data_IF_696688374996
#
_entry.id   IF_696688374996
#
_cell.length_a   1.000
_cell.length_b   1.000
_cell.length_c   1.000
_cell.angle_alpha   90.00
_cell.angle_beta   90.00
_cell.angle_gamma   90.00
#
_symmetry.space_group_name_H-M   'P 1'
#
loop_
_entity.id
_entity.type
_entity.pdbx_description
1 polymer ?
#
# COMPACT_ATOMS: atom_id res chain seq x y z
N UNK A 1 -5.73 -9.63 -14.72
CA UNK A 1 -4.96 -9.47 -12.87
C UNK A 1 -3.76 -9.25 -12.94
N UNK A 2 -3.25 -8.06 -11.94
CA UNK A 2 -2.01 -8.87 -10.91
C UNK A 2 -2.17 -9.86 -10.34
N UNK A 3 -0.82 -10.17 -10.33
CA UNK A 3 -0.47 -11.67 -9.49
C UNK A 3 0.48 -11.19 -8.43
N UNK A 4 0.13 -11.46 -7.32
CA UNK A 4 0.71 -11.45 -6.18
C UNK A 4 2.15 -11.98 -6.41
N UNK A 5 3.38 -10.67 -5.93
CA UNK A 5 4.66 -11.29 -6.45
C UNK A 5 4.87 -12.49 -5.94
N UNK A 6 5.50 -13.74 -6.31
CA UNK A 6 5.71 -15.08 -5.79
C UNK A 6 7.16 -14.70 -4.86
N UNK A 7 7.08 -14.96 -3.69
CA UNK A 7 8.55 -15.49 -3.12
C UNK A 7 9.46 -16.39 -3.33
N UNK A 8 10.42 -15.83 -3.30
CA UNK A 8 11.85 -16.96 -3.70
C UNK A 8 12.40 -17.27 -2.44
N UNK A 9 13.94 -18.37 -3.16
CA UNK A 9 14.59 -18.47 -2.23
C UNK A 9 15.48 -17.54 -1.47
N UNK A 10 15.12 -16.12 -1.88
CA UNK A 10 15.91 -15.01 -1.77
C UNK A 10 15.08 -13.87 -1.08
N UNK A 11 13.84 -14.26 -1.03
CA UNK A 11 13.09 -13.57 -0.46
C UNK A 11 13.04 -13.37 1.13
N UNK A 12 13.47 -12.06 1.60
CA UNK A 12 13.80 -12.06 3.42
C UNK A 12 12.25 -11.67 3.90
N UNK A 13 11.75 -11.73 5.16
CA UNK A 13 11.17 -11.17 5.81
C UNK A 13 11.81 -10.11 6.76
N UNK A 14 11.24 -8.94 6.60
CA UNK A 14 11.58 -7.82 6.80
C UNK A 14 11.39 -7.57 8.61
N UNK A 15 9.96 -8.09 8.41
CA UNK A 15 9.05 -7.71 9.99
C UNK A 15 8.06 -8.28 9.95
N UNK A 16 7.97 -8.99 10.93
CA UNK A 16 6.56 -9.52 11.55
C UNK A 16 6.05 -8.75 12.86
N UNK A 17 4.86 -8.29 12.90
CA UNK A 17 4.06 -7.40 13.95
C UNK A 17 2.59 -7.35 14.35
N UNK A 18 2.23 -8.51 14.85
CA UNK A 18 0.87 -9.12 15.50
C UNK A 18 0.86 -9.55 13.84
N UNK A 19 -0.66 -8.76 13.15
CA UNK A 19 -1.19 -8.83 12.23
C UNK A 19 -0.87 -8.52 11.16
N UNK A 20 0.51 -8.18 11.08
CA UNK A 20 1.38 -7.18 9.59
C UNK A 20 2.65 -7.96 9.21
N UNK A 21 2.92 -8.51 8.02
CA UNK A 21 3.96 -9.18 7.63
C UNK A 21 4.35 -8.07 6.22
N UNK A 22 5.82 -7.93 6.74
CA UNK A 22 6.56 -7.12 5.20
C UNK A 22 7.61 -8.06 5.09
N UNK A 23 7.58 -8.00 3.77
CA UNK A 23 8.56 -8.74 3.00
C UNK A 23 9.38 -7.94 2.03
N UNK A 24 10.65 -8.67 1.44
CA UNK A 24 11.14 -7.58 0.57
C UNK A 24 11.91 -8.77 -0.22
N UNK A 25 11.76 -8.42 -1.67
CA UNK A 25 11.77 -9.41 -2.59
C UNK A 25 13.18 -8.42 -3.56
N UNK A 26 14.47 -9.08 -3.28
CA UNK A 26 15.35 -8.42 -4.15
C UNK A 26 15.40 -8.41 -5.25
N UNK A 27 16.25 -7.42 -6.03
CA UNK A 27 16.21 -7.18 -7.14
C UNK A 27 17.96 -7.79 -7.56
N UNK A 28 17.82 -9.10 -8.14
CA UNK A 28 19.27 -9.83 -7.63
C UNK A 28 20.15 -9.80 -8.82
N UNK A 29 19.36 -8.36 -9.81
CA UNK A 29 20.50 -8.05 -11.02
C UNK A 29 20.72 -6.92 -10.40
N UNK A 30 20.78 -6.29 -9.80
CA UNK A 30 20.96 -4.97 -9.36
C UNK A 30 21.72 -5.03 -7.56
N UNK A 31 23.00 -6.04 -7.58
CA UNK A 31 23.31 -6.11 -6.18
C UNK A 31 24.13 -5.30 -5.94
N UNK A 32 24.66 -3.95 -6.48
CA UNK A 32 25.59 -2.92 -6.16
C UNK A 32 24.72 -1.79 -5.58
N UNK A 33 23.29 -2.29 -6.02
CA UNK A 33 22.60 -0.76 -5.41
C UNK A 33 21.45 -0.87 -3.86
N UNK A 34 22.59 -0.25 -3.03
CA UNK A 34 21.59 0.05 -1.66
C UNK A 34 20.21 0.17 -2.36
N UNK A 35 19.11 -0.29 -2.07
CA UNK A 35 17.59 -0.29 -2.09
C UNK A 35 17.50 0.44 -0.54
N UNK A 36 17.11 1.73 -0.92
CA UNK A 36 17.13 2.84 0.54
C UNK A 36 15.00 2.84 0.61
N UNK A 37 14.88 1.96 1.84
CA UNK A 37 13.29 1.91 2.31
C UNK A 37 13.49 1.83 4.28
N UNK A 38 12.52 2.39 4.52
CA UNK A 38 12.11 2.64 5.98
C UNK A 38 10.33 2.40 6.26
N UNK A 39 9.88 1.61 7.09
CA UNK A 39 8.75 1.75 7.47
C UNK A 39 8.82 1.69 9.54
N UNK A 40 7.77 2.46 9.71
CA UNK A 40 7.28 2.41 11.18
C UNK A 40 6.17 1.82 11.34
N UNK A 41 6.40 0.59 11.89
CA UNK A 41 4.98 -0.32 12.80
C UNK A 41 4.15 0.92 13.56
N UNK A 42 2.86 1.55 13.65
CA UNK A 42 1.97 2.11 14.87
C UNK A 42 0.82 0.79 15.07
N UNK A 43 0.96 0.47 16.64
CA UNK A 43 -0.23 -0.44 16.83
C UNK A 43 -0.73 0.01 18.53
N UNK A 44 -1.87 1.07 18.28
CA UNK A 44 -2.16 1.41 19.53
C UNK A 44 -3.51 1.32 19.36
N UNK A 45 -4.26 1.89 20.38
CA UNK A 45 -5.81 1.83 20.94
C UNK A 45 -6.15 3.51 21.26
N UNK A 46 -7.24 3.72 20.68
CA UNK A 46 -8.08 5.15 21.46
C UNK A 46 -9.70 4.64 22.31
N UNK A 47 -9.11 5.40 23.89
CA UNK A 47 -10.23 5.11 24.26
C UNK A 47 -11.37 6.36 24.05
N UNK A 48 -12.57 5.24 23.92
CA UNK A 48 -13.91 5.80 23.66
C UNK A 48 -14.58 5.91 25.12
N UNK A 49 -15.13 7.43 25.84
CA UNK A 49 -14.96 7.99 26.55
C UNK A 49 -16.49 7.28 27.53
N UNK A 50 -17.09 5.93 27.28
CA UNK A 50 -18.02 5.40 27.72
C UNK A 50 -18.09 3.82 27.16
N UNK A 51 -17.12 3.30 27.12
CA UNK A 51 -17.66 1.89 26.16
C UNK A 51 -16.39 0.95 25.49
N UNK A 52 -15.56 1.51 24.94
CA UNK A 52 -14.74 0.44 24.51
C UNK A 52 -13.23 1.31 24.05
N UNK A 53 -12.49 0.60 24.09
CA UNK A 53 -11.13 1.17 23.03
C UNK A 53 -11.44 0.44 21.29
N UNK A 54 -11.15 1.67 20.42
CA UNK A 54 -10.95 1.07 19.45
C UNK A 54 -9.25 1.17 19.19
N UNK A 55 -8.62 -0.07 18.49
CA UNK A 55 -7.79 -0.22 18.06
C UNK A 55 -7.48 0.00 16.84
N UNK A 56 -6.04 0.76 16.53
CA UNK A 56 -5.88 0.75 14.97
C UNK A 56 -4.03 0.07 14.68
N UNK A 57 -3.72 0.02 13.77
CA UNK A 57 -2.42 -0.90 13.12
C UNK A 57 -2.25 -0.12 11.42
N UNK A 58 -1.45 0.55 12.06
CA UNK A 58 -0.68 1.72 10.79
C UNK A 58 0.55 1.08 10.69
N UNK A 59 1.15 1.42 9.20
CA UNK A 59 2.47 1.36 8.54
C UNK A 59 2.66 2.35 7.97
N UNK A 60 3.60 3.03 8.69
CA UNK A 60 4.15 4.23 7.78
C UNK A 60 4.58 3.83 6.88
N UNK A 61 4.76 4.18 5.10
CA UNK A 61 5.89 3.57 4.03
C UNK A 61 6.37 4.83 4.26
N UNK A 62 7.93 4.38 3.90
CA UNK A 62 8.55 5.61 3.46
C UNK A 62 9.91 5.11 2.22
N UNK A 63 9.68 4.78 1.27
CA UNK A 63 10.81 4.32 0.39
C UNK A 63 10.53 5.38 -1.32
N UNK A 64 12.13 5.23 -1.32
CA UNK A 64 11.96 6.34 -2.88
C UNK A 64 12.55 5.41 -3.82
N UNK A 65 13.00 4.02 -3.53
CA UNK A 65 13.69 3.08 -4.43
C UNK A 65 12.81 1.90 -4.66
N UNK A 66 11.62 1.77 -3.96
CA UNK A 66 11.27 0.33 -3.72
C UNK A 66 10.41 0.38 -4.06
N UNK A 67 9.13 0.48 -5.11
CA UNK A 67 7.78 -0.05 -5.36
C UNK A 67 7.29 -0.80 -3.84
N UNK A 68 6.07 -0.77 -3.38
CA UNK A 68 5.14 -1.36 -2.45
C UNK A 68 3.95 -1.72 -3.55
N UNK A 69 4.28 -3.60 -2.95
CA UNK A 69 3.04 -4.09 -3.38
C UNK A 69 1.73 -4.27 -2.13
N UNK A 70 0.51 -3.80 -1.60
CA UNK A 70 -0.43 -4.12 -1.13
C UNK A 70 -1.01 -4.80 -1.07
N UNK A 71 -1.38 -6.18 -0.73
CA UNK A 71 -2.73 -7.19 -0.18
C UNK A 71 -4.23 -6.45 -0.05
N UNK A 72 -5.03 -7.51 -0.72
CA UNK A 72 -6.21 -6.87 -0.40
C UNK A 72 -6.74 -6.62 1.07
N UNK A 73 -5.96 -7.33 2.08
CA UNK A 73 -6.50 -6.66 3.27
C UNK A 73 -5.62 -5.49 3.89
N UNK A 74 -5.08 -4.55 3.05
CA UNK A 74 -4.26 -3.61 3.46
C UNK A 74 -5.06 -2.58 2.99
N UNK A 75 -5.58 -1.77 3.66
CA UNK A 75 -5.89 -0.32 3.14
C UNK A 75 -4.69 0.79 2.88
N UNK A 76 -4.80 1.48 1.35
CA UNK A 76 -4.14 2.46 1.47
C UNK A 76 -4.17 4.22 2.00
N UNK A 77 -3.37 4.60 2.63
CA UNK A 77 -3.68 5.96 3.50
C UNK A 77 -2.85 7.22 2.18
N UNK A 78 -2.98 7.81 1.10
CA UNK A 78 -2.03 8.54 0.70
C UNK A 78 -2.33 10.30 1.33
N UNK A 79 -0.86 10.00 2.01
CA UNK A 79 -0.40 11.34 2.82
C UNK A 79 0.41 12.18 1.96
N UNK A 80 1.20 11.46 1.21
CA UNK A 80 2.26 12.23 0.48
C UNK A 80 2.13 12.75 -0.55
N UNK A 81 2.93 13.27 -1.22
CA UNK A 81 3.37 13.75 -2.38
C UNK A 81 3.72 13.01 -4.39
N UNK A 82 3.13 13.27 -5.18
CA UNK A 82 3.91 12.43 -6.38
C UNK A 82 3.77 11.45 -5.89
N UNK A 83 2.88 10.50 -5.30
CA UNK A 83 2.71 9.26 -5.57
C UNK A 83 2.07 8.63 -6.53
N UNK A 84 2.35 7.19 -6.99
CA UNK A 84 1.99 6.24 -7.95
C UNK A 84 1.46 5.12 -7.72
N UNK A 85 -0.02 4.98 -7.95
CA UNK A 85 -0.74 3.89 -7.37
C UNK A 85 -1.85 3.39 -8.54
N UNK A 86 -1.01 2.02 -8.56
CA UNK A 86 -1.03 1.05 -10.10
C UNK A 86 -2.50 0.20 -9.39
N UNK A 87 -3.57 0.44 -9.76
CA UNK A 87 -4.86 -0.26 -8.92
C UNK A 87 -5.14 -1.18 -9.90
N UNK A 88 -5.77 -2.56 -9.49
CA UNK A 88 -6.76 -3.62 -9.92
C UNK A 88 -7.90 -2.89 -9.67
N UNK A 89 -8.85 -3.83 -10.31
CA UNK A 89 -10.40 -3.70 -10.20
C UNK A 89 -10.95 -3.53 -8.74
N UNK A 90 -12.08 -2.62 -8.55
CA UNK A 90 -12.73 -3.01 -7.69
C UNK A 90 -11.94 -1.56 -6.54
N UNK A 91 -11.04 -1.38 -6.43
CA UNK A 91 -10.38 -0.65 -5.21
C UNK A 91 -11.61 1.03 -5.29
N UNK A 92 -11.78 0.98 -3.97
CA UNK A 92 -12.94 2.17 -3.58
C UNK A 92 -11.81 3.10 -2.91
N UNK A 93 -11.91 4.61 -4.29
CA UNK A 93 -10.91 5.34 -3.68
C UNK A 93 -11.87 6.65 -3.37
N UNK A 94 -11.36 7.42 -2.35
CA UNK A 94 -11.97 8.41 -1.22
C UNK A 94 -10.88 9.16 -1.61
N UNK A 95 -11.78 10.51 -1.95
CA UNK A 95 -10.47 11.94 -2.18
C UNK A 95 -11.13 12.71 -0.94
N UNK A 96 -10.30 13.82 -0.78
CA UNK A 96 -10.55 15.31 -0.65
C UNK A 96 -10.64 16.00 -1.61
N UNK A 97 -11.61 16.82 -2.14
CA UNK A 97 -11.31 18.19 -3.11
C UNK A 97 -9.98 18.74 -3.35
N UNK A 98 -9.29 19.16 -2.70
CA UNK A 98 -7.39 19.45 -2.74
C UNK A 98 -6.56 18.50 -3.74
N UNK A 99 -7.47 17.25 -3.78
CA UNK A 99 -6.27 16.21 -4.50
C UNK A 99 -6.44 16.53 -5.67
N UNK A 100 -5.25 16.86 -6.13
CA UNK A 100 -4.77 16.85 -8.15
C UNK A 100 -4.59 15.15 -8.30
N UNK A 101 -5.40 14.32 -8.56
CA UNK A 101 -5.72 13.22 -9.15
C UNK A 101 -6.03 13.07 -10.47
N UNK A 102 -4.73 12.36 -11.50
CA UNK A 102 -4.72 12.38 -12.74
C UNK A 102 -5.11 10.64 -12.61
N UNK A 103 -5.68 10.43 -13.97
CA UNK A 103 -6.11 8.32 -14.26
C UNK A 103 -5.75 8.35 -15.49
N UNK A 104 -4.57 7.35 -15.51
CA UNK A 104 -4.16 7.16 -16.81
C UNK A 104 -4.14 5.66 -16.86
N UNK A 105 -3.88 4.76 -18.28
CA UNK A 105 -4.24 3.47 -18.16
C UNK A 105 -2.56 2.69 -18.08
N UNK A 106 -2.34 1.89 -17.11
CA UNK A 106 -1.29 1.09 -16.72
C UNK A 106 -0.67 0.49 -18.16
N UNK A 107 0.51 0.60 -18.73
CA UNK A 107 0.97 -0.27 -19.60
C UNK A 107 2.31 -1.20 -19.32
N UNK A 108 2.70 -0.96 -18.16
CA UNK A 108 3.30 -1.67 -17.40
C UNK A 108 3.48 -3.37 -16.86
N UNK A 109 4.74 -4.25 -16.43
CA UNK A 109 3.99 -5.07 -15.37
C UNK A 109 4.68 -4.75 -14.11
N UNK A 110 3.67 -5.81 -13.49
CA UNK A 110 4.59 -6.15 -11.90
C UNK A 110 5.36 -6.17 -11.72
N UNK A 111 6.42 -5.68 -11.08
CA UNK A 111 7.86 -5.82 -10.63
C UNK A 111 7.94 -7.37 -9.93
N UNK A 112 8.89 -8.47 -10.77
CA UNK A 112 8.77 -9.78 -10.14
C UNK A 112 9.88 -9.69 -8.96
N UNK A 113 10.74 -8.59 -8.85
CA UNK A 113 12.12 -8.31 -7.98
C UNK A 113 12.19 -7.01 -7.34
N UNK A 114 12.91 -6.65 -6.44
CA UNK A 114 12.92 -5.56 -5.89
C UNK A 114 11.42 -4.61 -5.87
N UNK A 115 10.89 -5.13 -5.05
CA UNK A 115 9.63 -5.12 -5.07
C UNK A 115 9.57 -5.46 -2.91
N UNK A 116 8.94 -4.43 -2.41
CA UNK A 116 8.15 -4.87 -0.81
C UNK A 116 6.89 -5.30 -1.09
N UNK A 117 6.67 -6.41 -0.15
CA UNK A 117 5.09 -7.20 0.14
C UNK A 117 4.66 -6.65 1.23
N UNK A 118 3.67 -5.98 1.48
CA UNK A 118 3.11 -5.64 2.71
C UNK A 118 1.38 -6.77 2.56
N UNK A 119 1.87 -7.74 3.59
CA UNK A 119 0.10 -8.53 3.70
C UNK A 119 0.12 -8.52 5.25
N UNK A 120 -1.18 -8.49 5.34
CA UNK A 120 -1.83 -8.40 6.76
C UNK A 120 -3.37 -9.44 6.81
N UNK A 121 -2.93 -9.76 8.21
CA UNK A 121 -4.29 -10.62 8.48
C UNK A 121 -5.67 -9.98 8.06
N UNK A 122 -6.54 -10.66 7.82
CA UNK A 122 -8.24 -10.11 7.55
C UNK A 122 -8.72 -9.82 9.03
N UNK A 123 -8.61 -8.69 9.22
CA UNK A 123 -8.98 -8.09 10.41
C UNK A 123 -10.59 -7.80 10.38
N UNK A 124 -11.21 -8.19 9.55
CA UNK A 124 -12.11 -7.27 9.06
C UNK A 124 -13.42 -7.96 10.55
N UNK A 125 -13.66 -8.92 11.13
CA UNK A 125 -13.71 -9.49 11.85
C UNK A 125 -14.08 -9.06 13.52
N UNK A 126 -13.45 -8.26 13.75
CA UNK A 126 -12.82 -7.51 14.53
C UNK A 126 -13.39 -5.65 14.48
N UNK A 127 -14.08 -5.40 13.29
CA UNK A 127 -14.05 -4.25 12.55
C UNK A 127 -13.07 -3.42 12.39
N UNK A 128 -11.63 -3.73 12.64
CA UNK A 128 -10.63 -2.72 11.92
C UNK A 128 -9.53 -3.69 10.62
N UNK A 129 -8.98 -2.47 10.16
CA UNK A 129 -8.12 -2.50 9.12
C UNK A 129 -6.93 -2.39 8.99
N UNK A 130 -5.96 -3.36 8.71
CA UNK A 130 -4.65 -2.29 8.55
C UNK A 130 -4.51 -1.74 7.93
N UNK A 131 -3.58 -0.38 7.87
CA UNK A 131 -4.11 0.83 7.04
C UNK A 131 -2.45 0.79 6.97
N UNK A 132 -2.00 1.32 5.20
CA UNK A 132 -0.45 1.87 4.92
C UNK A 132 -0.49 2.76 4.40
N UNK A 133 0.36 3.71 5.40
CA UNK A 133 0.11 5.32 5.21
C UNK A 133 1.30 6.17 4.23
N UNK A 134 1.19 6.15 2.98
CA UNK A 134 2.35 6.23 1.95
C UNK A 134 2.95 7.93 1.90
N UNK A 135 3.91 7.75 1.93
CA UNK A 135 4.55 9.16 1.68
C UNK A 135 5.14 9.54 0.71
N UNK A 136 5.94 10.39 -0.02
CA UNK A 136 6.65 10.99 -0.84
C UNK A 136 7.00 10.67 -1.93
N UNK A 137 6.54 10.68 -3.40
CA UNK A 137 7.06 9.44 -4.38
C UNK A 137 7.37 8.27 -4.70
N UNK A 138 6.40 7.82 -3.42
CA UNK A 138 6.19 5.91 -3.80
C UNK A 138 5.63 5.73 -5.13
N UNK A 139 5.80 4.37 -5.40
CA UNK A 139 5.30 3.58 -6.37
C UNK A 139 4.03 2.42 -5.52
N UNK A 140 2.85 2.43 -5.89
CA UNK A 140 2.49 1.36 -4.73
C UNK A 140 1.21 0.55 -5.81
N UNK A 141 1.63 -0.42 -5.77
CA UNK A 141 0.57 -1.67 -6.25
C UNK A 141 -0.19 -2.45 -5.64
N UNK A 142 -1.72 -2.03 -5.78
CA UNK A 142 -3.04 -2.21 -4.89
C UNK A 142 -3.44 -3.70 -6.20
N UNK A 143 -3.29 -5.05 -5.12
CA UNK A 143 -4.03 -5.86 -5.21
C UNK A 143 -5.33 -6.14 -5.65
N UNK A 144 -5.98 -4.27 -5.24
CA UNK A 144 -7.76 -5.10 -5.62
C UNK A 144 -8.60 -5.32 -3.83
N UNK A 145 -9.44 -4.46 -4.14
CA UNK A 145 -10.49 -4.73 -3.42
C UNK A 145 -10.31 -3.58 -1.89
N UNK A 146 -9.22 -2.97 -1.83
CA UNK A 146 -9.03 -2.12 -0.95
C UNK A 146 -9.39 -0.93 -0.91
N UNK A 147 -10.10 -0.04 0.38
CA UNK A 147 -10.15 1.28 0.64
C UNK A 147 -8.87 1.96 0.44
N UNK A 148 -9.15 3.40 -0.42
CA UNK A 148 -8.07 4.11 -0.69
C UNK A 148 -8.36 5.71 -0.13
N UNK A 149 -7.76 6.16 0.58
CA UNK A 149 -8.12 7.51 1.03
C UNK A 149 -6.97 8.11 0.49
N UNK A 150 -7.11 9.18 -0.70
CA UNK A 150 -6.02 10.39 -0.37
C UNK A 150 -6.72 11.93 0.10
N UNK A 151 -5.81 12.18 0.98
CA UNK A 151 -5.80 12.92 2.23
C UNK A 151 -5.03 14.08 1.28
N UNK A 152 -3.70 13.96 1.39
CA UNK A 152 -2.37 15.16 0.86
C UNK A 152 -1.93 14.96 -0.15
N UNK A 153 -2.70 13.93 -1.44
CA UNK A 153 -1.85 13.72 -2.30
C UNK A 153 -2.16 14.67 -3.69
N UNK A 154 -0.94 15.31 -3.60
CA UNK A 154 -0.76 16.38 -4.09
C UNK A 154 0.11 15.87 -5.73
N UNK A 155 -0.62 15.90 -6.80
CA UNK A 155 -0.20 15.04 -7.81
C UNK A 155 -0.08 13.43 -7.38
N UNK A 156 -0.81 13.14 -7.41
CA UNK A 156 -1.04 11.66 -7.06
C UNK A 156 -1.58 11.01 -8.34
N UNK A 157 -1.22 10.01 -9.18
CA UNK A 157 -1.36 9.59 -10.13
C UNK A 157 -1.98 8.02 -10.43
N UNK A 158 -2.65 8.20 -10.60
CA UNK A 158 -3.69 6.60 -10.47
C UNK A 158 -3.54 6.09 -11.77
N UNK A 159 -2.89 4.92 -12.03
CA UNK A 159 -2.79 4.13 -13.16
C UNK A 159 -3.75 3.05 -13.04
N UNK A 160 -4.52 2.59 -14.06
CA UNK A 160 -5.84 1.87 -14.20
C UNK A 160 -5.31 0.97 -14.28
N UNK A 161 -4.73 -0.39 -13.97
CA UNK A 161 -4.43 -1.91 -14.36
C UNK A 161 -5.38 -2.78 -15.06
N UNK A 162 -5.97 -2.46 -16.37
CA UNK A 162 -6.91 -2.73 -17.20
C UNK A 162 -8.25 -2.47 -16.79
N UNK A 163 -9.34 -2.71 -17.73
CA UNK A 163 -10.57 -2.11 -17.49
C UNK A 163 -11.40 -1.76 -16.52
N UNK A 164 -12.00 -1.17 -15.64
CA UNK A 164 -12.99 -0.99 -14.90
C UNK A 164 -12.21 -0.93 -13.10
N UNK A 165 -12.54 0.53 -12.94
CA UNK A 165 -12.77 0.99 -11.44
C UNK A 165 -13.37 2.15 -10.96
N UNK A 166 -14.73 1.77 -10.44
CA UNK A 166 -15.61 2.61 -9.68
C UNK A 166 -14.89 3.57 -8.71
N UNK A 167 -15.22 5.12 -9.38
CA UNK A 167 -14.76 5.72 -8.71
C UNK A 167 -16.25 6.68 -7.87
N UNK A 168 -16.05 6.60 -6.89
CA UNK A 168 -17.61 7.39 -6.11
C UNK A 168 -17.36 8.52 -5.52
N UNK A 169 -17.67 9.62 -6.15
CA UNK A 169 -16.97 10.77 -5.97
C UNK A 169 -17.97 11.93 -4.93
#
# INVERSE_FOLDING_TARGET
MMIRPTFTKDSYELCTNGPIIISYIPDTTKIDQECTFSYQIQSGWTPLLCSTAQCFNRIICLSADAPLFACESVDIIVEGKDVDLILQRDCLIERNDRSNVVFTDFRGSLPRTGVIVLDAADLSQFGERVQAHISDQMTVFCEGRQSITIKNGLNTRIHRFGSVASVIS
#
